data_IF_626383311339
#
_entry.id   IF_626383311339
#
_cell.length_a   1.000
_cell.length_b   1.000
_cell.length_c   1.000
_cell.angle_alpha   90.00
_cell.angle_beta   90.00
_cell.angle_gamma   90.00
#
_symmetry.space_group_name_H-M   'P 1'
#
loop_
_entity.id
_entity.type
_entity.pdbx_description
1 polymer ?
#
# COMPACT_ATOMS: atom_id res chain seq x y z
N UNK A 1 -23.90 7.23 -13.52
CA UNK A 1 -22.90 6.86 -12.31
C UNK A 1 -22.65 7.28 -11.07
N UNK A 2 -23.01 6.98 -10.23
CA UNK A 2 -22.82 7.53 -9.03
C UNK A 2 -21.10 8.40 -8.56
N UNK A 3 -21.21 9.65 -8.02
CA UNK A 3 -19.84 10.00 -7.96
C UNK A 3 -19.33 9.84 -7.31
N UNK A 4 -17.46 9.22 -7.21
CA UNK A 4 -16.58 8.98 -6.43
C UNK A 4 -16.67 9.62 -4.79
N UNK A 5 -16.49 8.84 -3.75
CA UNK A 5 -16.97 9.76 -2.43
C UNK A 5 -15.36 10.47 -2.09
N UNK A 6 -14.41 10.15 -2.93
CA UNK A 6 -13.28 10.66 -2.59
C UNK A 6 -12.66 11.58 -3.83
N UNK A 7 -11.89 12.41 -4.39
CA UNK A 7 -11.37 12.80 -5.25
C UNK A 7 -10.46 13.50 -4.87
N UNK A 8 -8.67 13.61 -5.45
CA UNK A 8 -7.80 13.93 -5.35
C UNK A 8 -7.40 14.73 -7.06
N UNK A 9 -7.11 16.03 -7.24
CA UNK A 9 -6.72 16.56 -8.35
C UNK A 9 -5.61 17.58 -7.26
N UNK A 10 -4.32 17.63 -8.75
CA UNK A 10 -3.05 18.11 -8.19
C UNK A 10 -2.40 19.04 -9.41
N UNK A 11 -2.09 19.99 -9.26
CA UNK A 11 -1.24 20.46 -9.92
C UNK A 11 0.10 21.21 -9.32
N UNK A 12 0.82 21.86 -10.00
CA UNK A 12 1.99 22.67 -9.60
C UNK A 12 1.79 24.14 -10.53
N UNK A 13 2.68 25.13 -9.84
CA UNK A 13 2.93 26.13 -10.47
C UNK A 13 3.97 26.76 -10.46
N UNK A 14 4.78 27.29 -11.27
CA UNK A 14 6.38 28.27 -11.45
C UNK A 14 5.84 29.31 -10.68
N UNK A 15 7.34 30.05 -9.98
CA UNK A 15 7.23 30.73 -9.29
C UNK A 15 6.83 32.11 -10.23
N UNK A 16 7.02 31.98 -11.64
CA UNK A 16 7.22 32.84 -12.80
C UNK A 16 5.37 33.05 -13.72
N UNK A 17 5.05 31.78 -13.44
CA UNK A 17 3.25 31.49 -14.07
C UNK A 17 2.36 32.69 -13.70
N UNK A 18 1.87 32.84 -15.38
CA UNK A 18 0.85 33.93 -15.03
C UNK A 18 -0.48 33.23 -14.54
N UNK A 19 -0.09 31.74 -14.70
CA UNK A 19 -1.42 30.22 -13.88
C UNK A 19 -1.92 30.75 -12.68
N UNK A 20 -1.13 31.16 -11.98
CA UNK A 20 -1.52 31.66 -10.59
C UNK A 20 -2.23 32.89 -10.29
N UNK A 21 -2.03 34.18 -11.10
CA UNK A 21 -3.01 34.98 -11.17
C UNK A 21 -4.39 34.60 -11.29
N UNK A 22 -4.25 33.83 -12.55
CA UNK A 22 -5.94 33.21 -12.57
C UNK A 22 -6.75 32.41 -12.05
N UNK A 23 -5.81 31.16 -11.50
CA UNK A 23 -6.42 30.69 -10.22
C UNK A 23 -6.58 31.58 -9.35
N UNK A 24 -6.03 32.21 -8.84
CA UNK A 24 -6.23 33.44 -7.76
C UNK A 24 -7.77 34.11 -8.02
N UNK A 25 -7.88 34.23 -9.55
CA UNK A 25 -9.16 35.27 -9.95
C UNK A 25 -10.75 34.34 -10.28
N UNK A 26 -9.90 32.77 -10.22
CA UNK A 26 -11.03 31.51 -10.58
C UNK A 26 -11.59 31.33 -9.00
N UNK A 27 -10.88 31.51 -7.89
CA UNK A 27 -10.97 31.09 -6.56
C UNK A 27 -12.16 32.41 -5.85
N UNK A 28 -11.75 33.84 -6.40
CA UNK A 28 -12.45 34.99 -6.14
C UNK A 28 -13.87 35.17 -6.27
N UNK A 29 -14.89 34.14 -6.28
CA UNK A 29 -15.97 34.24 -7.07
C UNK A 29 -16.75 34.11 -5.58
N UNK A 30 -18.34 35.26 -5.63
CA UNK A 30 -18.58 35.44 -4.00
C UNK A 30 -19.51 34.46 -3.92
N UNK A 31 -19.81 32.89 -4.44
CA UNK A 31 -21.10 32.90 -4.28
C UNK A 31 -20.80 31.39 -3.41
N UNK A 32 -19.85 31.37 -2.26
CA UNK A 32 -19.98 30.35 -1.55
C UNK A 32 -20.00 30.84 0.20
N UNK A 33 -21.03 31.26 0.49
CA UNK A 33 -20.51 31.43 2.01
C UNK A 33 -21.71 30.41 3.16
N UNK A 34 -20.98 30.07 3.95
CA UNK A 34 -21.34 29.46 5.25
C UNK A 34 -20.68 29.66 6.22
N UNK A 35 -20.29 30.44 7.06
CA UNK A 35 -20.09 29.82 9.24
C UNK A 35 -20.25 30.79 9.89
N UNK A 36 -20.58 30.49 11.27
CA UNK A 36 -20.75 31.50 12.16
C UNK A 36 -19.90 31.80 12.99
N UNK A 37 -18.55 31.98 13.08
CA UNK A 37 -17.08 32.33 13.08
C UNK A 37 -16.57 33.42 12.43
N UNK A 38 -17.57 34.19 11.90
CA UNK A 38 -17.43 35.31 10.69
C UNK A 38 -16.50 36.25 11.30
N UNK A 39 -17.22 36.94 12.35
CA UNK A 39 -17.15 38.17 13.13
C UNK A 39 -15.61 38.37 13.00
N UNK A 40 -14.89 37.70 13.96
CA UNK A 40 -13.73 37.44 14.76
C UNK A 40 -12.54 37.72 14.04
N UNK A 41 -12.77 37.34 12.76
CA UNK A 41 -11.84 37.00 11.89
C UNK A 41 -11.33 37.77 11.05
N UNK A 42 -12.54 38.74 10.58
CA UNK A 42 -12.08 39.65 10.01
C UNK A 42 -11.26 40.74 10.07
N UNK A 43 -11.51 41.17 11.35
CA UNK A 43 -10.65 41.99 11.31
C UNK A 43 -9.10 41.90 11.71
N UNK A 44 -8.36 40.95 11.60
CA UNK A 44 -7.43 40.28 11.68
C UNK A 44 -6.31 40.73 9.95
N UNK A 45 -7.40 40.38 9.40
CA UNK A 45 -6.62 39.83 7.75
C UNK A 45 -6.70 40.93 6.89
N UNK A 46 -7.30 42.14 6.91
CA UNK A 46 -7.65 43.31 6.33
C UNK A 46 -6.52 44.05 5.30
N UNK A 47 -4.96 43.97 6.19
CA UNK A 47 -4.46 44.73 6.16
C UNK A 47 -3.24 43.80 4.77
N UNK A 48 -3.35 42.98 4.72
CA UNK A 48 -2.15 42.11 3.42
C UNK A 48 -3.13 42.02 2.24
N UNK A 49 -2.39 42.85 1.45
CA UNK A 49 -2.67 43.41 -0.10
C UNK A 49 -1.21 42.49 -0.64
N UNK A 50 -1.00 41.22 -0.90
CA UNK A 50 0.27 40.96 -1.66
C UNK A 50 0.52 40.15 -2.45
N UNK A 51 0.76 40.24 -3.75
CA UNK A 51 0.30 39.49 -5.05
C UNK A 51 1.51 38.45 -5.29
N UNK A 52 1.41 37.01 -4.78
CA UNK A 52 2.58 35.90 -4.86
C UNK A 52 2.27 34.77 -4.09
N UNK A 53 3.01 33.33 -3.84
CA UNK A 53 2.29 32.50 -2.87
C UNK A 53 1.86 32.67 -1.81
N UNK A 54 2.17 33.77 -1.33
CA UNK A 54 1.30 34.11 -0.08
C UNK A 54 0.00 34.34 -0.50
N UNK A 55 -0.53 35.11 -1.50
CA UNK A 55 -1.93 35.60 -1.58
C UNK A 55 -2.71 34.37 -1.87
N UNK A 56 -1.97 33.40 -2.67
CA UNK A 56 -3.59 31.96 -2.22
C UNK A 56 -3.33 31.20 -1.16
N UNK A 57 -2.72 31.37 0.01
CA UNK A 57 -2.58 31.16 1.65
C UNK A 57 -3.74 32.10 1.62
N UNK A 58 -3.64 33.22 2.05
CA UNK A 58 -4.80 34.45 2.25
C UNK A 58 -5.56 34.37 1.20
N UNK A 59 -5.93 33.17 0.71
CA UNK A 59 -7.10 33.12 -0.09
C UNK A 59 -8.15 32.08 0.55
N UNK A 60 -7.18 31.13 0.51
CA UNK A 60 -7.18 30.02 1.44
C UNK A 60 -7.88 30.20 3.33
N UNK A 61 -7.24 31.32 3.70
CA UNK A 61 -7.94 31.53 5.05
C UNK A 61 -9.13 32.40 5.39
N UNK A 62 -9.94 32.80 3.79
CA UNK A 62 -11.25 33.43 3.78
C UNK A 62 -12.18 32.96 4.49
N UNK A 63 -12.73 33.89 5.54
CA UNK A 63 -13.60 32.94 6.79
C UNK A 63 -15.34 32.99 5.89
N UNK A 64 -15.38 33.70 5.03
CA UNK A 64 -16.77 33.50 4.50
C UNK A 64 -17.13 32.38 3.86
N UNK A 65 -15.86 31.62 3.41
CA UNK A 65 -16.09 30.60 2.01
C UNK A 65 -15.02 29.60 2.67
N UNK A 66 -14.80 29.23 3.79
CA UNK A 66 -13.83 28.36 4.51
C UNK A 66 -13.60 28.17 6.15
N UNK A 67 -12.97 26.78 6.42
CA UNK A 67 -12.39 27.05 7.60
C UNK A 67 -11.36 27.33 7.79
N UNK A 68 -10.69 28.29 8.96
CA UNK A 68 -9.84 28.49 9.11
C UNK A 68 -8.38 28.04 8.47
N UNK A 69 -7.39 28.52 8.40
CA UNK A 69 -6.13 27.77 7.63
C UNK A 69 -5.57 26.89 9.13
N UNK A 70 -5.77 25.19 8.24
CA UNK A 70 -4.45 24.32 9.63
C UNK A 70 -3.38 23.97 8.46
N UNK A 71 -2.23 23.62 9.51
CA UNK A 71 -1.08 22.70 8.79
C UNK A 71 -1.11 21.45 9.39
N UNK A 72 0.26 20.98 9.36
CA UNK A 72 0.75 19.33 10.15
C UNK A 72 0.70 20.07 11.43
N UNK A 73 0.81 20.92 12.17
CA UNK A 73 0.64 20.86 13.36
C UNK A 73 -0.74 21.44 14.06
N UNK A 74 -0.83 22.57 13.93
CA UNK A 74 -2.29 23.37 14.07
C UNK A 74 -3.33 23.35 13.42
N UNK A 75 -4.57 23.15 14.22
CA UNK A 75 -5.77 22.74 13.64
C UNK A 75 -6.16 24.45 13.11
N UNK A 76 -5.59 25.16 13.84
CA UNK A 76 -6.20 26.68 12.92
C UNK A 76 -4.68 27.45 13.03
N UNK A 77 -4.35 28.20 12.48
CA UNK A 77 -3.28 29.15 12.14
C UNK A 77 -3.40 30.64 13.40
N UNK A 78 -2.99 31.02 13.87
CA UNK A 78 -2.98 32.40 14.53
C UNK A 78 -2.19 33.25 13.38
N UNK A 79 -2.42 34.66 13.62
CA UNK A 79 -1.84 35.51 12.91
C UNK A 79 -0.47 35.73 12.76
N UNK A 80 0.34 34.96 14.31
CA UNK A 80 1.70 35.40 14.10
C UNK A 80 2.35 33.80 13.12
N UNK A 81 1.38 32.74 13.57
CA UNK A 81 1.96 31.12 12.82
C UNK A 81 1.34 31.36 11.55
N UNK A 82 0.41 32.55 10.82
CA UNK A 82 -0.02 32.35 9.40
C UNK A 82 1.53 33.46 8.92
N UNK A 83 1.86 34.06 9.47
CA UNK A 83 3.25 35.22 9.27
C UNK A 83 4.41 34.82 8.90
N UNK A 84 4.44 33.59 10.07
CA UNK A 84 5.44 32.62 9.82
C UNK A 84 5.12 31.64 8.66
N UNK A 85 4.40 31.12 8.45
CA UNK A 85 4.13 30.45 7.29
C UNK A 85 4.46 30.99 5.80
N UNK A 86 3.72 32.21 5.87
CA UNK A 86 3.65 32.90 4.59
C UNK A 86 5.70 33.56 3.95
N UNK A 87 6.41 33.74 5.61
CA UNK A 87 7.94 33.94 5.15
C UNK A 87 8.39 32.57 4.79
N UNK A 88 8.11 31.51 5.23
CA UNK A 88 8.41 29.91 3.94
C UNK A 88 7.94 30.08 2.82
N UNK A 89 6.71 30.42 2.69
CA UNK A 89 6.13 30.78 1.31
C UNK A 89 7.20 31.60 0.35
N UNK A 90 7.08 32.67 0.94
CA UNK A 90 7.93 33.36 0.21
C UNK A 90 9.21 33.20 -0.11
N UNK A 91 10.04 32.82 1.08
CA UNK A 91 11.34 32.03 0.78
C UNK A 91 11.69 31.22 -0.55
N UNK A 92 10.01 29.92 -0.55
CA UNK A 92 10.26 28.88 -1.28
C UNK A 92 10.47 29.94 -2.72
N UNK A 93 9.57 31.17 -2.90
CA UNK A 93 9.58 31.68 -4.53
C UNK A 93 10.93 32.34 -4.69
N UNK A 94 11.37 32.99 -3.89
CA UNK A 94 12.69 32.92 -3.69
C UNK A 94 13.65 32.79 -4.07
N UNK A 95 13.44 31.45 -4.23
CA UNK A 95 14.39 30.18 -4.42
C UNK A 95 13.51 29.43 -5.41
N UNK A 96 13.47 30.05 -6.26
CA UNK A 96 12.82 29.21 -7.46
C UNK A 96 11.87 27.30 -7.15
N UNK A 97 11.57 27.31 -6.30
CA UNK A 97 10.55 26.53 -5.57
C UNK A 97 8.88 26.56 -6.43
N UNK A 98 8.46 25.05 -6.94
CA UNK A 98 7.45 25.34 -7.04
C UNK A 98 6.48 24.71 -5.65
N UNK A 99 4.95 25.80 -6.37
CA UNK A 99 3.74 25.39 -5.15
C UNK A 99 3.46 24.35 -6.10
N UNK A 100 2.94 23.37 -4.95
CA UNK A 100 1.70 22.00 -5.53
C UNK A 100 0.27 22.99 -4.60
N UNK A 101 -0.58 22.59 -5.42
CA UNK A 101 -1.74 22.88 -4.95
C UNK A 101 -2.71 21.54 -5.49
N UNK A 102 -2.57 21.17 -4.22
CA UNK A 102 -4.04 19.53 -4.22
C UNK A 102 -5.29 20.08 -3.94
N UNK A 103 -6.46 19.52 -4.19
CA UNK A 103 -7.88 20.15 -3.75
C UNK A 103 -8.56 18.41 -3.85
N UNK A 104 -8.63 18.08 -2.25
CA UNK A 104 -9.13 17.13 -2.02
C UNK A 104 -10.75 17.02 -1.78
N UNK A 105 -11.50 16.67 -2.79
CA UNK A 105 -13.02 16.50 -2.52
C UNK A 105 -13.80 15.39 -1.98
N UNK A 106 -14.97 15.47 -1.46
CA UNK A 106 -15.58 14.45 -0.77
C UNK A 106 -16.84 14.58 -1.72
N UNK A 107 -17.91 13.41 -1.68
CA UNK A 107 -19.04 13.31 -2.12
C UNK A 107 -19.85 13.52 -0.45
N UNK A 108 -20.66 14.73 -0.43
CA UNK A 108 -21.69 14.57 0.86
C UNK A 108 -22.23 14.03 1.50
N UNK A 109 -22.88 13.02 0.15
CA UNK A 109 -23.52 11.57 0.61
C UNK A 109 -22.91 10.33 1.15
N UNK A 110 -21.29 10.53 0.46
CA UNK A 110 -20.71 9.61 1.16
C UNK A 110 -19.67 9.68 2.59
N UNK A 111 -19.89 11.42 3.08
CA UNK A 111 -19.59 12.03 4.16
C UNK A 111 -20.78 11.52 4.90
N UNK A 112 -21.43 11.91 4.93
CA UNK A 112 -22.81 11.33 5.84
C UNK A 112 -23.34 9.85 5.94
N UNK A 113 -23.29 9.05 4.87
CA UNK A 113 -23.01 7.48 5.10
C UNK A 113 -22.05 6.94 6.31
N UNK A 114 -20.82 7.63 6.54
CA UNK A 114 -19.67 7.56 7.45
C UNK A 114 -19.71 8.29 8.51
N UNK A 115 -20.75 8.98 8.86
CA UNK A 115 -21.47 9.82 10.07
C UNK A 115 -19.83 11.00 9.96
N UNK A 116 -19.59 11.50 9.31
CA UNK A 116 -18.81 12.45 9.25
C UNK A 116 -19.62 14.04 8.75
N UNK A 117 -20.49 14.27 8.30
CA UNK A 117 -21.47 14.78 7.91
C UNK A 117 -22.95 14.87 8.06
N UNK A 118 -23.49 15.75 8.45
CA UNK A 118 -24.98 16.02 8.84
C UNK A 118 -25.33 17.16 8.02
N UNK A 119 -26.42 16.24 6.53
CA UNK A 119 -27.29 17.37 5.45
C UNK A 119 -28.34 18.14 6.04
N UNK A 120 -28.72 18.06 7.16
CA UNK A 120 -29.90 19.29 7.82
C UNK A 120 -29.30 20.19 8.34
N UNK A 121 -28.31 19.65 9.60
CA UNK A 121 -27.66 20.55 10.29
C UNK A 121 -26.23 21.56 9.43
N UNK A 122 -26.14 20.84 8.51
CA UNK A 122 -24.59 20.92 7.73
C UNK A 122 -23.31 21.24 8.55
N UNK A 123 -23.26 20.13 10.08
CA UNK A 123 -22.51 19.89 10.68
C UNK A 123 -21.27 19.22 9.51
N UNK A 124 -19.93 19.36 9.90
CA UNK A 124 -18.76 18.43 9.55
C UNK A 124 -17.82 18.34 10.48
N UNK A 125 -17.33 16.58 10.66
CA UNK A 125 -16.46 16.62 11.59
C UNK A 125 -14.96 17.26 10.50
N UNK A 126 -14.87 18.23 11.15
CA UNK A 126 -13.52 19.04 10.43
C UNK A 126 -12.03 18.28 11.34
N UNK A 127 -12.40 17.99 12.50
CA UNK A 127 -11.21 17.13 12.72
C UNK A 127 -10.82 16.17 12.10
N UNK A 128 -11.48 14.64 12.14
CA UNK A 128 -11.75 13.41 10.93
C UNK A 128 -11.21 14.17 9.63
N UNK A 129 -11.52 15.13 9.17
CA UNK A 129 -11.22 15.77 8.06
C UNK A 129 -9.60 16.39 7.63
N UNK A 130 -9.20 17.18 9.11
CA UNK A 130 -8.09 17.32 9.26
C UNK A 130 -7.03 16.32 9.55
N UNK A 131 -7.31 15.50 10.24
CA UNK A 131 -6.86 14.71 10.35
C UNK A 131 -6.09 13.66 9.07
N UNK A 132 -7.07 13.68 8.77
CA UNK A 132 -6.93 12.46 7.27
C UNK A 132 -6.24 13.15 6.04
N UNK A 133 -5.79 14.89 6.15
CA UNK A 133 -5.38 15.25 5.50
C UNK A 133 -3.91 15.32 5.56
N UNK A 134 -4.17 15.49 6.80
CA UNK A 134 -2.40 15.30 7.78
C UNK A 134 -1.86 13.87 7.11
N UNK A 135 -2.36 12.99 7.73
CA UNK A 135 -1.73 11.88 7.29
C UNK A 135 -1.55 11.61 5.88
N UNK A 136 -2.25 12.04 5.07
CA UNK A 136 -2.26 12.15 3.56
C UNK A 136 -1.00 12.36 3.27
N UNK A 137 -0.97 14.14 3.68
CA UNK A 137 0.40 14.91 3.45
C UNK A 137 1.29 14.15 3.61
N UNK A 138 1.20 14.03 5.24
CA UNK A 138 2.71 13.27 5.42
C UNK A 138 3.20 11.64 4.99
N UNK A 139 2.34 11.27 3.88
CA UNK A 139 2.90 9.90 3.06
C UNK A 139 3.15 10.35 2.03
N UNK A 140 2.66 11.77 1.58
CA UNK A 140 2.75 12.36 0.55
C UNK A 140 4.54 12.21 0.27
N UNK A 141 4.65 13.65 1.73
CA UNK A 141 6.00 14.23 1.64
C UNK A 141 6.83 12.88 1.67
N UNK A 142 6.69 12.16 2.61
CA UNK A 142 7.91 11.17 2.57
C UNK A 142 8.20 10.52 1.47
N UNK A 143 7.42 10.26 0.55
CA UNK A 143 7.10 9.21 -0.21
C UNK A 143 7.69 10.01 -1.51
N UNK A 144 7.86 11.00 -1.73
CA UNK A 144 8.22 11.86 -2.61
C UNK A 144 9.60 12.71 -2.29
N UNK A 145 10.29 11.97 -1.21
CA UNK A 145 11.31 13.06 -0.29
C UNK A 145 11.44 13.93 -0.81
N UNK A 146 10.28 14.98 -0.11
CA UNK A 146 10.48 16.44 0.04
C UNK A 146 10.52 16.97 1.42
N UNK A 147 11.21 16.25 2.95
CA UNK A 147 10.60 16.62 4.19
C UNK A 147 10.99 18.04 4.65
N UNK A 148 11.62 18.64 3.68
CA UNK A 148 11.51 20.05 3.98
C UNK A 148 10.44 20.63 3.48
N UNK A 149 9.13 19.84 3.18
CA UNK A 149 8.00 20.44 2.49
C UNK A 149 7.07 21.46 3.44
N UNK A 150 6.52 22.71 3.49
CA UNK A 150 5.56 23.14 3.83
C UNK A 150 4.17 23.42 3.12
N UNK A 151 3.05 23.20 3.83
CA UNK A 151 2.16 23.40 3.34
C UNK A 151 0.72 23.92 4.69
N UNK A 152 0.32 24.55 4.07
CA UNK A 152 -1.04 24.63 4.54
C UNK A 152 -2.24 23.92 3.82
N UNK A 153 -3.40 24.33 4.61
CA UNK A 153 -4.56 23.70 3.97
C UNK A 153 -6.03 24.14 4.44
N UNK A 154 -7.20 24.27 3.64
CA UNK A 154 -8.87 25.03 4.44
C UNK A 154 -9.57 24.02 3.81
N UNK A 155 -10.70 24.01 4.58
CA UNK A 155 -11.46 23.45 4.50
C UNK A 155 -13.00 24.15 3.68
N UNK A 156 -13.63 23.87 2.35
CA UNK A 156 -14.26 24.21 1.79
C UNK A 156 -15.82 23.82 1.77
N UNK A 157 -16.97 24.72 2.05
CA UNK A 157 -18.00 24.26 2.66
C UNK A 157 -18.96 24.41 1.14
N UNK A 158 -18.85 25.42 0.28
CA UNK A 158 -19.79 26.30 -0.50
C UNK A 158 -20.13 25.47 -1.95
N UNK A 159 -19.84 24.39 -1.61
CA UNK A 159 -19.84 23.82 -3.31
C UNK A 159 -21.30 21.95 -3.43
N UNK A 160 -21.80 21.97 -4.15
CA UNK A 160 -22.21 20.47 -3.70
C UNK A 160 -21.56 19.46 -3.24
N UNK A 161 -19.81 19.87 -2.86
CA UNK A 161 -19.06 19.06 -2.45
C UNK A 161 -18.23 19.81 -1.72
N UNK A 162 -17.82 18.69 -0.33
CA UNK A 162 -16.97 19.78 0.81
C UNK A 162 -15.61 19.37 0.22
N UNK A 163 -14.78 20.23 0.24
CA UNK A 163 -13.68 19.56 -0.28
C UNK A 163 -12.34 20.40 0.34
N UNK A 164 -11.12 20.21 0.28
CA UNK A 164 -9.73 20.67 1.30
C UNK A 164 -9.21 21.01 -0.55
N UNK A 165 -8.58 22.04 -0.21
CA UNK A 165 -7.29 23.45 -0.33
C UNK A 165 -6.38 22.76 0.12
N UNK A 166 -5.39 22.66 -0.31
CA UNK A 166 -3.91 22.29 0.56
C UNK A 166 -2.68 23.49 -0.96
N UNK A 167 -2.07 24.17 -0.57
CA UNK A 167 -1.18 24.56 -1.35
C UNK A 167 -0.01 23.75 0.15
N UNK A 168 1.02 23.56 -0.62
CA UNK A 168 2.29 22.97 -0.56
C UNK A 168 3.98 23.47 -0.93
N UNK A 169 4.65 23.97 -0.83
CA UNK A 169 6.22 24.52 -1.29
C UNK A 169 7.22 23.76 -0.70
N UNK A 170 8.33 23.81 -1.11
CA UNK A 170 9.65 23.68 -0.23
C UNK A 170 10.66 24.79 -0.34
N UNK A 171 10.63 25.35 0.94
CA UNK A 171 11.36 26.93 0.99
C UNK A 171 12.79 26.29 0.50
N UNK A 172 13.30 25.25 0.90
CA UNK A 172 14.11 24.84 0.02
C UNK A 172 14.70 23.55 -0.86
N UNK A 173 14.41 23.86 -2.00
CA UNK A 173 14.16 22.83 -3.13
C UNK A 173 14.81 21.82 -2.89
N UNK A 174 14.47 20.36 -3.04
CA UNK A 174 15.27 18.81 -3.32
C UNK A 174 15.58 19.10 -4.47
N UNK A 175 14.45 19.01 -5.36
CA UNK A 175 14.16 18.26 -6.93
C UNK A 175 15.14 18.64 -7.49
N UNK A 176 15.31 17.87 -8.74
CA UNK A 176 15.99 17.87 -9.75
C UNK A 176 15.35 19.31 -10.45
N UNK A 177 16.30 19.84 -11.11
CA UNK A 177 16.01 20.97 -12.00
C UNK A 177 16.22 20.25 -13.51
N UNK A 178 15.45 21.00 -14.50
CA UNK A 178 15.56 20.22 -16.21
C UNK A 178 15.00 21.41 -16.75
N UNK A 179 15.41 21.68 -18.28
CA UNK A 179 15.15 22.06 -19.12
C UNK A 179 13.66 21.66 -19.59
N UNK A 180 12.41 22.03 -19.45
CA UNK A 180 11.01 22.30 -20.32
C UNK A 180 11.08 22.22 -21.46
N UNK A 181 10.35 20.91 -22.38
CA UNK A 181 10.32 21.40 -23.61
C UNK A 181 8.62 21.19 -24.21
N UNK A 182 8.62 21.80 -25.00
CA UNK A 182 6.84 22.33 -25.81
C UNK A 182 6.96 21.07 -26.58
N UNK A 183 5.77 20.74 -26.85
CA UNK A 183 5.16 19.81 -27.99
C UNK A 183 6.22 19.16 -29.13
N UNK A 184 6.73 20.24 -29.41
CA UNK A 184 7.69 19.89 -30.51
C UNK A 184 9.23 19.40 -29.96
N UNK A 185 9.49 19.25 -28.56
CA UNK A 185 10.62 18.40 -28.52
C UNK A 185 11.53 20.19 -27.95
N UNK A 186 11.41 21.09 -28.25
CA UNK A 186 11.90 22.60 -28.18
C UNK A 186 11.60 22.90 -26.75
N UNK A 187 12.90 23.55 -26.50
CA UNK A 187 13.37 23.79 -24.90
C UNK A 187 12.77 25.70 -25.20
N UNK A 188 11.55 25.36 -24.03
CA UNK A 188 10.49 27.07 -23.51
C UNK A 188 11.85 27.70 -22.93
N UNK A 189 11.38 28.97 -23.84
CA UNK A 189 12.18 30.00 -23.31
C UNK A 189 11.13 30.84 -22.73
N UNK A 190 11.43 31.85 -21.84
CA UNK A 190 10.52 32.84 -20.40
C UNK A 190 10.66 33.72 -21.65
N UNK A 191 8.91 34.19 -21.73
CA UNK A 191 8.76 34.88 -22.42
C UNK A 191 9.21 36.65 -22.37
N UNK A 192 9.75 36.75 -20.86
CA UNK A 192 10.14 38.13 -20.42
C UNK A 192 11.80 38.25 -21.23
N UNK A 193 12.32 37.20 -20.89
CA UNK A 193 13.98 37.20 -21.26
C UNK A 193 14.56 36.69 -21.84
N UNK A 194 13.69 35.49 -22.43
CA UNK A 194 14.11 35.03 -23.87
C UNK A 194 15.20 33.73 -23.82
N UNK A 195 15.64 33.73 -21.95
CA UNK A 195 16.20 32.56 -22.14
C UNK A 195 15.55 31.41 -21.93
N UNK A 196 16.15 30.07 -21.98
CA UNK A 196 15.85 28.70 -21.28
C UNK A 196 15.71 28.74 -20.01
N UNK A 197 13.93 28.28 -19.67
CA UNK A 197 13.22 28.61 -19.03
C UNK A 197 14.51 26.89 -18.16
N UNK A 198 14.59 27.00 -16.82
CA UNK A 198 15.44 26.31 -16.35
C UNK A 198 14.87 25.69 -14.40
N UNK A 199 14.11 25.08 -14.43
CA UNK A 199 12.87 25.25 -13.48
C UNK A 199 13.01 23.58 -12.86
N UNK A 200 12.32 23.64 -11.45
CA UNK A 200 12.64 22.09 -10.85
C UNK A 200 11.43 21.56 -11.03
N UNK A 201 11.75 20.31 -11.45
CA UNK A 201 10.90 19.01 -11.96
C UNK A 201 9.10 19.30 -10.67
N UNK A 202 8.04 19.54 -11.64
CA UNK A 202 6.93 19.56 -10.21
C UNK A 202 6.22 18.27 -10.48
N UNK A 203 6.15 17.30 -11.28
CA UNK A 203 5.65 15.73 -11.48
C UNK A 203 5.94 15.12 -10.51
N UNK A 204 4.72 14.65 -9.56
CA UNK A 204 4.87 13.90 -8.79
C UNK A 204 4.00 12.36 -9.46
N UNK A 205 4.46 11.36 -8.65
CA UNK A 205 4.40 10.11 -9.25
C UNK A 205 2.72 9.45 -9.05
N UNK A 206 2.79 9.32 -9.74
CA UNK A 206 1.16 8.65 -10.13
C UNK A 206 0.86 7.71 -8.69
N UNK A 207 1.74 6.87 -8.54
CA UNK A 207 1.50 6.28 -7.15
C UNK A 207 1.09 6.43 -6.02
N UNK A 208 2.13 7.96 -5.96
CA UNK A 208 1.81 8.56 -4.57
C UNK A 208 0.71 9.58 -4.61
N UNK A 209 0.24 9.42 -5.50
CA UNK A 209 -1.15 10.82 -5.91
C UNK A 209 -2.26 9.77 -5.58
N UNK A 210 -2.62 8.65 -6.13
CA UNK A 210 -3.74 7.43 -5.30
C UNK A 210 -3.33 6.78 -4.19
N UNK A 211 -1.83 6.95 -3.73
CA UNK A 211 -1.77 7.08 -2.20
C UNK A 211 -2.78 7.94 -1.36
N UNK A 212 -2.53 9.36 -1.41
CA UNK A 212 -3.55 10.45 -1.16
C UNK A 212 -4.76 9.80 -0.86
N UNK A 213 -5.85 9.86 -1.74
CA UNK A 213 -7.07 9.17 -1.98
C UNK A 213 -7.40 7.48 -0.39
N UNK A 214 -6.42 6.63 -0.73
CA UNK A 214 -6.07 5.88 -0.34
C UNK A 214 -5.51 6.14 1.18
N UNK A 215 -5.31 7.04 1.75
CA UNK A 215 -5.24 7.49 3.19
C UNK A 215 -6.20 8.03 3.24
N UNK A 216 -6.75 9.03 2.88
CA UNK A 216 -7.77 10.05 3.05
C UNK A 216 -9.19 9.53 3.38
N UNK A 217 -9.38 8.19 2.42
CA UNK A 217 -10.41 7.32 2.18
C UNK A 217 -10.53 6.19 4.00
N UNK A 218 -9.15 5.57 4.23
CA UNK A 218 -8.92 5.09 5.05
C UNK A 218 -9.03 5.47 6.40
N UNK A 219 -8.86 7.09 6.45
CA UNK A 219 -8.93 8.02 7.91
C UNK A 219 -10.59 8.31 7.89
N UNK A 220 -11.39 8.19 7.15
CA UNK A 220 -12.57 8.94 6.76
C UNK A 220 -13.98 7.72 7.39
N UNK A 221 -13.42 6.62 6.51
CA UNK A 221 -14.23 5.46 6.81
C UNK A 221 -13.42 4.30 7.25
N UNK A 222 -13.68 3.91 8.43
CA UNK A 222 -12.54 3.05 9.29
C UNK A 222 -12.76 1.46 8.74
N UNK A 223 -11.65 1.23 7.59
CA UNK A 223 -11.78 -0.04 6.98
C UNK A 223 -10.77 -1.27 7.81
N UNK A 224 -9.78 -0.77 9.34
CA UNK A 224 -9.43 -1.68 10.04
C UNK A 224 -9.88 -2.89 10.14
N UNK A 225 -11.06 -3.00 10.70
CA UNK A 225 -11.52 -4.13 11.31
C UNK A 225 -11.74 -4.75 9.77
N UNK A 226 -12.49 -4.20 8.73
CA UNK A 226 -12.31 -5.51 7.43
C UNK A 226 -11.44 -5.80 6.88
N UNK A 227 -10.07 -4.81 7.02
CA UNK A 227 -8.76 -5.80 6.15
C UNK A 227 -8.28 -6.36 7.59
N UNK A 228 -8.36 -6.48 8.70
CA UNK A 228 -8.14 -7.17 9.86
C UNK A 228 -8.54 -8.66 9.77
N UNK A 229 -9.80 -8.43 8.94
CA UNK A 229 -11.03 -9.72 8.84
C UNK A 229 -10.23 -10.57 8.11
N UNK A 230 -10.23 -9.90 6.50
CA UNK A 230 -9.56 -10.11 5.29
C UNK A 230 -7.96 -10.96 5.30
N UNK A 231 -7.33 -10.23 6.09
CA UNK A 231 -6.09 -10.88 6.44
C UNK A 231 -5.97 -12.11 7.22
N UNK A 232 -6.81 -12.23 8.96
CA UNK A 232 -7.05 -12.85 9.58
C UNK A 232 -7.22 -14.34 8.68
N UNK A 233 -8.60 -13.87 7.95
CA UNK A 233 -8.81 -15.38 6.80
C UNK A 233 -7.79 -15.81 6.28
N UNK A 234 -7.54 -15.11 5.07
CA UNK A 234 -6.73 -15.12 4.20
C UNK A 234 -5.32 -15.85 4.84
N UNK A 235 -4.40 -15.30 5.92
CA UNK A 235 -3.43 -15.58 6.00
C UNK A 235 -3.14 -16.59 7.81
N UNK A 236 -4.09 -16.07 8.68
CA UNK A 236 -3.87 -16.79 9.72
C UNK A 236 -4.54 -17.95 9.96
N UNK A 237 -5.68 -17.99 8.98
CA UNK A 237 -6.89 -19.45 8.81
C UNK A 237 -6.37 -20.53 7.28
N UNK A 238 -6.94 -19.78 6.45
CA UNK A 238 -6.28 -20.36 4.77
C UNK A 238 -5.18 -20.94 4.93
N UNK A 239 -3.96 -19.43 4.95
CA UNK A 239 -2.87 -19.90 4.26
C UNK A 239 -1.70 -20.07 5.05
N UNK A 240 -2.57 -21.08 6.36
CA UNK A 240 -1.40 -21.87 7.62
C UNK A 240 -0.69 -22.82 6.45
N UNK A 241 0.64 -22.66 6.47
CA UNK A 241 1.09 -23.96 6.06
C UNK A 241 1.37 -25.57 6.96
N UNK A 242 0.77 -25.44 7.62
CA UNK A 242 0.86 -26.53 8.76
C UNK A 242 -0.49 -27.16 8.95
N UNK A 243 -1.49 -26.38 8.97
CA UNK A 243 -2.96 -27.04 8.05
C UNK A 243 -2.49 -27.31 6.96
N UNK A 244 -2.17 -27.02 5.35
CA UNK A 244 -1.89 -27.63 4.83
C UNK A 244 -1.27 -28.95 4.65
N UNK A 245 -0.05 -29.39 5.45
CA UNK A 245 0.50 -30.24 5.59
C UNK A 245 -0.32 -31.32 6.36
N UNK A 246 -0.68 -30.86 7.22
CA UNK A 246 -2.06 -32.42 7.87
C UNK A 246 -2.99 -32.48 6.87
N UNK A 247 -3.53 -31.67 6.20
CA UNK A 247 -4.46 -31.99 5.27
C UNK A 247 -3.76 -33.09 3.93
N UNK A 248 -2.76 -32.28 3.77
CA UNK A 248 -2.02 -33.81 3.11
C UNK A 248 -1.62 -35.08 3.21
N UNK A 249 -1.03 -34.76 4.83
CA UNK A 249 -0.67 -36.28 4.77
C UNK A 249 -2.37 -36.78 5.61
N UNK A 250 -3.42 -36.53 5.61
CA UNK A 250 -4.68 -37.32 6.43
C UNK A 250 -5.39 -37.34 5.47
N UNK A 251 -5.33 -36.96 4.29
CA UNK A 251 -6.43 -36.95 2.93
C UNK A 251 -5.92 -37.71 1.93
N UNK A 252 -6.58 -38.98 1.15
CA UNK A 252 -6.17 -39.79 0.57
C UNK A 252 -6.43 -39.03 -0.89
N UNK A 253 -7.55 -38.04 -1.16
CA UNK A 253 -7.93 -37.39 -2.17
C UNK A 253 -6.53 -36.21 -2.52
N UNK A 254 -6.29 -35.48 -1.46
CA UNK A 254 -4.92 -34.83 -1.44
C UNK A 254 -3.63 -35.09 -1.67
N UNK A 255 -3.76 -36.65 -0.95
CA UNK A 255 -2.08 -37.52 -1.77
C UNK A 255 -2.27 -37.64 -2.68
N UNK A 256 -3.01 -38.34 -3.45
CA UNK A 256 -3.34 -38.54 -4.88
C UNK A 256 -3.23 -37.20 -5.69
N UNK A 257 -3.95 -36.35 -5.59
CA UNK A 257 -3.58 -34.99 -6.33
C UNK A 257 -2.02 -34.42 -5.98
N UNK A 258 -1.22 -34.78 -5.14
CA UNK A 258 0.13 -34.44 -4.64
C UNK A 258 1.06 -35.07 -5.34
N UNK A 259 0.82 -35.99 -5.19
CA UNK A 259 1.54 -37.36 -6.13
C UNK A 259 1.71 -36.99 -7.91
N UNK A 260 0.29 -36.72 -8.42
CA UNK A 260 0.29 -35.96 -9.77
C UNK A 260 0.81 -34.93 -9.81
N UNK A 261 1.07 -33.95 -9.20
CA UNK A 261 1.41 -32.81 -9.24
C UNK A 261 3.11 -32.98 -9.05
N UNK A 262 3.77 -34.19 -8.30
CA UNK A 262 5.16 -34.10 -8.32
C UNK A 262 5.73 -34.66 -9.59
N UNK A 263 4.82 -35.77 -10.47
CA UNK A 263 5.23 -36.32 -10.82
C UNK A 263 5.42 -35.21 -12.59
N UNK A 264 4.62 -34.30 -12.67
CA UNK A 264 4.94 -33.10 -13.46
C UNK A 264 5.47 -32.06 -13.26
N UNK A 265 6.33 -32.06 -11.94
CA UNK A 265 7.34 -30.94 -11.94
C UNK A 265 8.12 -30.79 -12.58
N UNK A 266 8.61 -29.94 -13.29
CA UNK A 266 9.89 -29.91 -13.89
C UNK A 266 11.17 -30.40 -13.09
N UNK A 267 12.12 -31.32 -13.21
CA UNK A 267 13.71 -31.54 -12.67
C UNK A 267 14.40 -30.54 -11.86
N UNK A 268 14.00 -29.32 -12.58
CA UNK A 268 14.79 -28.55 -11.26
C UNK A 268 14.27 -28.03 -10.62
N UNK A 269 14.30 -27.91 -9.49
CA UNK A 269 13.23 -27.82 -8.16
C UNK A 269 13.44 -26.12 -7.77
N UNK A 270 14.59 -25.51 -8.12
CA UNK A 270 14.22 -24.25 -7.79
C UNK A 270 13.82 -23.75 -9.14
N UNK A 271 13.08 -23.94 -10.06
CA UNK A 271 12.32 -23.06 -10.83
C UNK A 271 10.88 -23.26 -10.21
N UNK A 272 10.81 -24.49 -9.05
CA UNK A 272 9.05 -24.86 -8.14
C UNK A 272 8.90 -23.43 -7.29
N UNK A 273 8.36 -22.11 -8.33
CA UNK A 273 8.01 -21.26 -7.68
C UNK A 273 6.14 -21.32 -8.18
N UNK A 274 5.40 -20.96 -7.80
CA UNK A 274 3.83 -20.81 -8.23
C UNK A 274 3.44 -19.98 -8.90
N UNK A 275 4.30 -18.44 -9.37
CA UNK A 275 4.45 -17.38 -10.29
C UNK A 275 5.21 -17.74 -11.53
N UNK A 276 6.03 -18.93 -11.35
CA UNK A 276 6.85 -19.48 -12.43
C UNK A 276 6.75 -19.66 -14.09
N UNK A 277 7.06 -19.19 -14.78
CA UNK A 277 6.80 -19.55 -16.26
C UNK A 277 6.97 -21.15 -16.49
N UNK A 278 8.25 -21.60 -16.19
CA UNK A 278 7.94 -23.14 -16.19
C UNK A 278 6.80 -24.00 -15.22
N UNK A 279 5.89 -23.28 -14.35
CA UNK A 279 5.12 -24.19 -14.00
C UNK A 279 3.65 -24.02 -14.50
N UNK A 280 3.50 -23.43 -15.42
CA UNK A 280 2.53 -22.89 -16.42
C UNK A 280 1.53 -24.06 -16.64
N UNK A 281 2.15 -25.26 -17.29
CA UNK A 281 1.10 -26.68 -17.20
C UNK A 281 0.93 -26.98 -16.07
N UNK A 282 1.69 -26.82 -14.71
CA UNK A 282 1.45 -27.55 -13.65
C UNK A 282 0.17 -27.02 -12.72
N UNK A 283 0.41 -25.34 -13.25
CA UNK A 283 -0.52 -24.39 -12.04
C UNK A 283 -2.01 -24.84 -12.01
N UNK A 284 -2.29 -25.49 -13.26
CA UNK A 284 -4.03 -25.71 -13.06
C UNK A 284 -3.82 -27.01 -12.20
N UNK A 285 -3.08 -27.73 -11.83
CA UNK A 285 -3.20 -28.78 -11.14
C UNK A 285 -3.07 -28.25 -9.77
N UNK A 286 -2.10 -27.72 -9.74
CA UNK A 286 -2.05 -27.03 -8.33
C UNK A 286 -3.32 -26.34 -8.10
N UNK A 287 -3.77 -25.04 -8.63
CA UNK A 287 -4.87 -24.70 -8.48
C UNK A 287 -6.76 -25.93 -7.68
N UNK A 288 -6.36 -26.99 -8.76
CA UNK A 288 -7.19 -27.78 -8.18
C UNK A 288 -7.05 -28.56 -7.27
N UNK A 289 -5.99 -28.55 -6.57
CA UNK A 289 -5.42 -28.89 -4.83
C UNK A 289 -5.47 -27.95 -4.30
N UNK A 290 -5.46 -26.80 -4.20
CA UNK A 290 -5.77 -25.57 -3.44
C UNK A 290 -7.22 -26.16 -3.48
N UNK A 291 -8.01 -25.57 -4.57
CA UNK A 291 -9.58 -25.60 -4.49
C UNK A 291 -9.62 -26.61 -3.46
N UNK A 292 -9.48 -28.17 -3.90
CA UNK A 292 -10.01 -29.01 -2.95
C UNK A 292 -9.72 -29.15 -1.64
N UNK A 293 -8.51 -28.56 -1.42
CA UNK A 293 -8.00 -28.39 0.26
C UNK A 293 -8.83 -27.01 1.11
N UNK A 294 -9.29 -26.44 -0.10
CA UNK A 294 -10.10 -25.23 0.78
C UNK A 294 -11.30 -25.55 0.91
N UNK A 295 -12.29 -26.51 0.09
CA UNK A 295 -13.48 -27.09 -0.14
C UNK A 295 -13.50 -28.22 1.01
N UNK A 296 -12.61 -28.84 1.68
CA UNK A 296 -12.83 -29.81 2.50
C UNK A 296 -12.63 -29.33 3.91
N UNK A 297 -11.12 -28.39 4.09
CA UNK A 297 -10.93 -27.79 5.42
C UNK A 297 -11.30 -26.74 5.94
N UNK A 298 -12.05 -25.75 4.88
CA UNK A 298 -12.14 -23.93 4.81
C UNK A 298 -13.08 -23.65 4.39
N UNK A 299 -14.35 -24.36 3.65
CA UNK A 299 -15.67 -24.11 2.97
C UNK A 299 -16.23 -22.97 3.47
N UNK A 300 -16.02 -22.93 4.66
CA UNK A 300 -16.81 -21.80 5.51
C UNK A 300 -16.18 -20.61 5.80
N UNK A 301 -14.88 -20.56 6.73
CA UNK A 301 -13.37 -19.36 5.97
C UNK A 301 -13.55 -18.73 4.96
N UNK A 302 -13.62 -19.47 3.81
CA UNK A 302 -13.32 -19.08 2.47
C UNK A 302 -14.60 -18.52 1.67
N UNK A 303 -15.85 -18.88 2.03
CA UNK A 303 -17.31 -18.11 2.30
C UNK A 303 -17.06 -16.81 2.82
N UNK A 304 -16.58 -16.70 4.41
CA UNK A 304 -16.11 -15.11 5.07
C UNK A 304 -15.28 -14.61 4.14
N UNK A 305 -14.39 -14.78 4.07
CA UNK A 305 -13.15 -14.64 2.79
C UNK A 305 -14.02 -13.57 1.93
N UNK A 306 -14.35 -14.39 1.09
CA UNK A 306 -15.23 -13.95 -0.30
C UNK A 306 -16.37 -12.82 -0.18
N UNK A 307 -17.28 -13.21 1.50
CA UNK A 307 -17.92 -11.92 1.30
C UNK A 307 -16.91 -10.54 2.22
N UNK A 308 -16.00 -10.71 2.72
CA UNK A 308 -15.49 -9.78 3.24
C UNK A 308 -15.13 -9.12 2.07
N UNK A 309 -14.13 -9.59 1.21
CA UNK A 309 -13.53 -9.07 0.02
C UNK A 309 -14.13 -8.06 -1.12
N UNK A 310 -16.12 -8.73 -0.97
CA UNK A 310 -17.01 -7.82 -1.68
C UNK A 310 -17.67 -7.32 -1.25
N UNK A 311 -17.64 -6.83 -0.01
CA UNK A 311 -17.68 -5.70 1.03
C UNK A 311 -16.58 -4.76 0.61
N UNK A 312 -15.24 -4.86 0.93
CA UNK A 312 -14.43 -4.15 0.35
C UNK A 312 -14.33 -3.77 -1.21
N UNK A 313 -14.68 -4.27 -1.85
CA UNK A 313 -14.73 -3.86 -3.39
C UNK A 313 -16.14 -3.19 -3.75
N UNK A 314 -17.46 -3.28 -2.98
CA UNK A 314 -18.28 -1.94 -2.86
C UNK A 314 -18.08 -0.97 -1.98
N UNK A 315 -17.19 -1.30 -0.83
CA UNK A 315 -16.54 0.13 -0.59
C UNK A 315 -15.24 0.72 -1.52
N UNK A 316 -14.43 0.21 -2.45
CA UNK A 316 -13.76 0.85 -3.11
C UNK A 316 -14.39 1.31 -4.47
N UNK A 317 -15.63 0.33 -4.69
CA UNK A 317 -16.46 1.19 -5.86
C UNK A 317 -16.44 2.68 -5.14
N UNK A 318 -17.74 2.65 -3.95
CA UNK A 318 -17.57 3.63 -3.98
C UNK A 318 -17.14 5.00 -3.71
N UNK A 319 -16.37 4.55 -2.90
CA UNK A 319 -15.12 5.79 -2.88
C UNK A 319 -14.19 6.43 -3.72
N UNK A 320 -13.88 5.47 -4.85
CA UNK A 320 -13.14 5.60 -5.86
C UNK A 320 -13.80 5.54 -7.26
N UNK A 321 -14.44 5.49 -7.71
CA UNK A 321 -15.56 5.38 -8.71
C UNK A 321 -14.96 3.73 -8.98
N UNK A 322 -15.45 3.56 -10.75
CA UNK A 322 -15.49 2.17 -11.33
C UNK A 322 -13.98 1.78 -11.77
N UNK A 323 -13.23 2.74 -11.75
CA UNK A 323 -11.84 2.51 -12.63
C UNK A 323 -10.74 1.14 -11.67
N UNK A 324 -10.60 0.82 -10.54
CA UNK A 324 -9.96 -0.36 -10.40
C UNK A 324 -10.01 -1.19 -8.96
N UNK A 325 -11.31 -0.97 -8.70
CA UNK A 325 -11.82 -1.61 -7.79
C UNK A 325 -11.88 -3.11 -7.68
N UNK A 326 -11.97 -3.66 -8.85
CA UNK A 326 -12.21 -4.69 -9.03
C UNK A 326 -10.75 -5.80 -9.12
N UNK A 327 -9.97 -5.11 -9.17
CA UNK A 327 -8.52 -5.83 -9.24
C UNK A 327 -8.14 -6.37 -7.84
N UNK A 328 -8.57 -5.54 -6.51
CA UNK A 328 -8.58 -5.90 -5.51
C UNK A 328 -8.70 -7.29 -4.83
N UNK A 329 -10.15 -7.92 -5.17
CA UNK A 329 -10.48 -9.02 -4.76
C UNK A 329 -9.97 -10.17 -5.99
N UNK A 330 -9.49 -9.96 -7.06
CA UNK A 330 -8.64 -10.68 -7.69
C UNK A 330 -7.62 -10.75 -7.56
N UNK A 331 -6.63 -9.54 -7.25
CA UNK A 331 -5.18 -9.82 -6.43
C UNK A 331 -5.46 -10.66 -5.06
N UNK A 332 -5.76 -10.26 -4.09
CA UNK A 332 -6.28 -10.91 -3.06
C UNK A 332 -6.17 -12.28 -3.12
N UNK A 333 -7.26 -12.66 -4.21
CA UNK A 333 -7.51 -14.45 -4.23
C UNK A 333 -5.83 -14.86 -4.72
N UNK A 334 -5.29 -14.63 -5.79
CA UNK A 334 -4.22 -14.83 -6.26
C UNK A 334 -3.25 -14.72 -5.55
N UNK A 335 -3.05 -13.97 -4.41
CA UNK A 335 -2.26 -13.76 -3.39
C UNK A 335 -2.00 -14.80 -2.54
N UNK A 336 -3.92 -15.23 -2.16
CA UNK A 336 -3.98 -16.91 -1.87
C UNK A 336 -3.33 -17.58 -2.31
N UNK A 337 -3.66 -17.92 -3.35
CA UNK A 337 -3.64 -19.38 -4.02
C UNK A 337 -2.07 -19.44 -4.67
N UNK A 338 -1.35 -18.12 -4.77
CA UNK A 338 0.01 -17.73 -4.67
C UNK A 338 0.73 -18.27 -3.20
N UNK A 339 0.35 -17.85 -2.24
CA UNK A 339 0.61 -18.44 -0.67
C UNK A 339 0.63 -20.04 -0.50
N UNK A 340 -0.90 -20.41 -1.12
CA UNK A 340 -0.74 -21.81 -1.00
C UNK A 340 -0.09 -22.60 -1.64
N UNK A 341 0.35 -22.22 -3.02
CA UNK A 341 0.55 -23.12 -3.86
C UNK A 341 2.16 -23.49 -3.77
N UNK A 342 3.08 -21.98 -3.24
CA UNK A 342 4.26 -21.61 -3.21
C UNK A 342 5.08 -22.82 -1.33
N UNK A 343 3.67 -23.12 -0.71
CA UNK A 343 3.77 -23.95 0.50
C UNK A 343 3.76 -25.01 -0.06
N UNK A 344 2.93 -25.46 -0.69
CA UNK A 344 2.50 -26.95 -1.01
C UNK A 344 4.70 -27.34 -2.05
N UNK A 345 4.70 -26.66 -3.38
CA UNK A 345 5.92 -26.63 -3.80
C UNK A 345 6.97 -26.72 -2.96
N UNK A 346 7.03 -26.32 -1.72
CA UNK A 346 8.20 -26.66 -1.05
C UNK A 346 8.39 -27.22 -0.26
N UNK A 347 7.30 -27.79 0.26
CA UNK A 347 6.76 -29.54 1.04
C UNK A 347 7.47 -30.23 -0.03
N UNK A 348 6.97 -30.26 -1.55
CA UNK A 348 7.78 -30.67 -2.69
C UNK A 348 9.33 -31.00 -2.60
N UNK A 349 9.83 -29.73 -2.38
CA UNK A 349 11.09 -29.67 -2.24
C UNK A 349 12.04 -30.43 -1.51
N UNK A 350 11.28 -29.99 -0.05
CA UNK A 350 11.92 -30.70 1.06
C UNK A 350 11.49 -32.29 0.95
N UNK A 351 10.64 -33.08 0.46
CA UNK A 351 10.07 -34.24 0.20
C UNK A 351 11.55 -35.01 -0.67
N UNK A 352 11.13 -34.11 -1.98
CA UNK A 352 12.67 -34.14 -2.58
C UNK A 352 13.59 -34.65 -2.49
N UNK A 353 14.74 -33.54 -1.39
CA UNK A 353 15.71 -33.11 -0.86
C UNK A 353 15.98 -34.56 -0.31
N UNK A 354 15.13 -34.92 0.75
CA UNK A 354 14.71 -36.13 1.79
C UNK A 354 14.78 -37.41 1.23
N UNK A 355 14.15 -37.57 -0.25
CA UNK A 355 14.62 -38.53 -0.73
C UNK A 355 15.43 -38.93 -1.32
N UNK A 356 16.28 -37.65 -1.91
CA UNK A 356 17.94 -38.18 -2.37
C UNK A 356 19.06 -38.23 -1.58
N UNK A 357 18.69 -37.56 -0.33
CA UNK A 357 19.47 -37.92 0.97
C UNK A 357 19.77 -39.60 1.28
N UNK A 358 18.19 -40.00 1.44
CA UNK A 358 18.00 -41.72 1.79
C UNK A 358 19.01 -42.27 0.51
N UNK A 359 18.75 -42.03 -1.10
CA UNK A 359 19.67 -42.46 -1.91
C UNK A 359 20.32 -43.03 -1.73
N UNK A 360 21.32 -41.15 -1.65
CA UNK A 360 22.95 -40.92 -2.02
C UNK A 360 23.12 -42.26 -0.74
N UNK A 361 22.37 -42.20 0.56
CA UNK A 361 23.16 -42.62 2.14
C UNK A 361 23.18 -44.40 1.39
N UNK A 362 21.51 -44.47 1.21
CA UNK A 362 21.40 -45.83 1.11
C UNK A 362 22.89 -46.64 -0.03
N UNK A 363 23.19 -45.70 -1.29
CA UNK A 363 24.18 -46.22 -2.19
C UNK A 363 25.63 -46.53 -1.56
N UNK A 364 25.47 -45.25 -0.69
CA UNK A 364 26.99 -45.58 0.13
C UNK A 364 27.11 -46.68 1.03
N UNK A 365 25.86 -47.20 1.76
CA UNK A 365 25.72 -48.29 2.75
C UNK A 365 26.09 -49.56 1.74
N UNK A 366 25.35 -49.23 0.37
CA UNK A 366 25.32 -50.90 -0.24
C UNK A 366 26.87 -51.21 -0.98
N UNK A 367 27.17 -49.62 -1.30
CA UNK A 367 28.92 -49.90 -1.54
C UNK A 367 29.62 -50.32 -0.55
N UNK A 368 29.70 -50.03 0.73
CA UNK A 368 30.54 -50.54 2.07
C UNK A 368 30.15 -51.68 2.54
N UNK A 369 28.53 -52.37 2.21
CA UNK A 369 28.33 -54.02 2.51
C UNK A 369 28.72 -54.63 1.24
N UNK A 370 29.07 -54.21 0.02
CA UNK A 370 30.00 -54.86 -0.90
C UNK A 370 31.42 -54.88 -0.56
N UNK A 371 31.87 -53.96 0.34
CA UNK A 371 33.12 -54.12 0.18
C UNK A 371 33.25 -55.54 2.04
N UNK A 372 32.59 -54.93 2.57
CA UNK A 372 32.68 -56.18 3.92
C UNK A 372 32.10 -57.52 3.69
N UNK A 373 31.16 -57.90 2.47
CA UNK A 373 31.01 -58.84 2.53
C UNK A 373 31.81 -59.48 2.26
N UNK A 374 33.18 -59.20 1.73
CA UNK A 374 34.60 -59.87 1.95
C UNK A 374 35.52 -60.32 3.15
N UNK A 375 34.66 -59.80 4.31
CA UNK A 375 35.43 -59.66 5.56
C UNK A 375 34.72 -60.48 7.05
N UNK A 376 33.13 -60.66 6.53
CA UNK A 376 32.25 -61.05 7.76
C UNK A 376 31.28 -61.67 7.41
N UNK A 377 31.34 -63.46 7.84
CA UNK A 377 30.94 -64.33 7.57
C UNK A 377 29.03 -64.40 8.30
N UNK A 378 28.62 -63.23 9.41
CA UNK A 378 27.43 -63.42 9.75
C UNK A 378 26.81 -61.90 9.60
N UNK A 379 25.55 -61.68 8.48
CA UNK A 379 24.82 -60.40 8.15
C UNK A 379 23.79 -59.91 9.55
N UNK A 380 23.31 -60.39 10.24
CA UNK A 380 22.18 -60.63 11.05
C UNK A 380 21.92 -59.80 12.55
N UNK A 381 23.30 -59.08 12.79
CA UNK A 381 23.54 -58.63 14.06
C UNK A 381 23.78 -57.03 13.12
N UNK A 382 24.42 -57.06 12.38
CA UNK A 382 25.04 -55.44 11.83
C UNK A 382 23.80 -55.07 11.12
N UNK A 383 23.10 -55.63 10.61
CA UNK A 383 21.86 -54.82 10.03
C UNK A 383 21.05 -54.45 11.25
N UNK A 384 20.88 -54.95 12.21
CA UNK A 384 19.66 -54.19 13.70
C UNK A 384 20.58 -53.13 14.19
N UNK A 385 22.32 -53.43 14.19
CA UNK A 385 22.66 -51.78 14.42
C UNK A 385 23.02 -50.71 14.48
N UNK A 386 23.14 -50.69 12.18
CA UNK A 386 23.17 -50.17 11.52
C UNK A 386 21.30 -49.35 11.57
N UNK A 387 20.46 -50.16 11.54
CA UNK A 387 19.14 -49.70 11.51
C UNK A 387 18.96 -48.48 13.00
N UNK A 388 19.17 -49.27 14.05
CA UNK A 388 18.83 -48.22 15.46
C UNK A 388 20.16 -47.31 15.26
N UNK A 389 21.08 -47.13 14.66
CA UNK A 389 21.97 -45.66 14.70
C UNK A 389 21.84 -44.96 13.58
N UNK A 390 20.74 -45.68 12.43
CA UNK A 390 19.99 -45.08 11.09
C UNK A 390 19.07 -44.08 12.15
N UNK A 391 17.82 -44.65 12.93
CA UNK A 391 17.25 -44.10 13.35
C UNK A 391 17.81 -42.99 14.44
N UNK A 392 18.37 -43.42 15.41
CA UNK A 392 19.50 -42.32 15.85
C UNK A 392 20.04 -40.93 14.96
N UNK A 393 20.78 -41.46 14.16
CA UNK A 393 21.19 -40.54 13.07
C UNK A 393 19.75 -39.59 12.45
N UNK A 394 18.57 -40.02 12.39
CA UNK A 394 17.66 -39.79 11.92
C UNK A 394 16.81 -38.41 12.61
N UNK A 395 16.95 -39.14 14.04
CA UNK A 395 15.88 -37.93 15.43
C UNK A 395 17.09 -36.85 15.48
N UNK A 396 18.58 -37.27 15.57
CA UNK A 396 19.74 -36.24 15.41
C UNK A 396 19.20 -35.43 14.82
N UNK A 397 19.55 -35.44 13.24
CA UNK A 397 19.00 -34.24 12.34
C UNK A 397 17.88 -33.64 12.43
N UNK A 398 16.68 -34.56 12.86
CA UNK A 398 15.50 -33.92 12.96
C UNK A 398 15.46 -33.15 14.02
N UNK A 399 15.91 -33.12 15.08
CA UNK A 399 16.44 -32.51 16.38
C UNK A 399 17.22 -31.12 15.85
N UNK A 400 18.30 -31.14 15.57
CA UNK A 400 19.20 -29.90 15.12
C UNK A 400 18.12 -29.36 14.05
N UNK A 401 17.79 -29.97 13.07
CA UNK A 401 17.00 -28.80 11.90
C UNK A 401 15.74 -28.24 12.75
N UNK A 402 14.88 -28.68 13.94
CA UNK A 402 13.94 -28.22 15.10
C UNK A 402 14.67 -26.62 15.57
N UNK A 403 15.70 -26.99 15.72
CA UNK A 403 16.45 -25.62 16.90
C UNK A 403 16.98 -24.89 15.58
N UNK A 404 17.81 -25.52 14.63
CA UNK A 404 17.79 -24.29 13.39
C UNK A 404 16.59 -23.29 13.03
N UNK A 405 15.67 -23.97 13.08
CA UNK A 405 14.24 -23.34 13.20
C UNK A 405 14.15 -22.56 13.83
N UNK A 406 13.79 -23.10 14.93
CA UNK A 406 13.68 -21.96 16.21
C UNK A 406 14.31 -20.90 16.48
N UNK A 407 15.68 -20.83 15.87
CA UNK A 407 16.53 -19.94 15.98
C UNK A 407 16.50 -18.90 14.97
N UNK A 408 15.98 -19.54 13.58
CA UNK A 408 15.55 -18.38 12.73
C UNK A 408 14.05 -17.97 12.55
N UNK A 409 13.46 -18.39 13.51
CA UNK A 409 12.00 -17.48 13.85
C UNK A 409 12.62 -16.78 14.72
N UNK A 410 13.32 -16.86 15.90
CA UNK A 410 13.89 -15.94 17.26
C UNK A 410 14.26 -14.37 16.33
N UNK A 411 15.05 -14.80 15.64
CA UNK A 411 16.17 -13.77 14.91
C UNK A 411 15.26 -12.87 13.81
N UNK A 412 14.19 -13.58 13.45
CA UNK A 412 13.40 -12.90 12.41
C UNK A 412 12.20 -11.86 13.50
N UNK A 413 11.73 -12.39 14.56
CA UNK A 413 11.05 -11.75 15.28
C UNK A 413 11.96 -10.95 15.71
N UNK A 414 13.24 -10.50 16.32
CA UNK A 414 13.93 -9.61 16.50
C UNK A 414 14.23 -8.48 15.51
N UNK A 415 14.27 -8.82 14.74
CA UNK A 415 14.92 -7.69 13.22
C UNK A 415 12.81 -7.03 12.69
N UNK A 416 12.24 -7.84 13.37
CA UNK A 416 10.64 -6.94 13.10
C UNK A 416 10.46 -6.37 14.81
N UNK A 417 11.46 -5.84 15.52
CA UNK A 417 10.86 -4.70 16.56
C UNK A 417 12.10 -4.07 16.89
#
# INVERSE_FOLDING_TARGET
>A
MASPGVIDSTKFVTPHSSGFENYLNYMNRSEAVRTKAYSEYNAAFDDLKKKDFETYNYYMSNPEKTSALFNSKYDFLTPEQMEGVMEQFRQAQRNQSLMWQHVISFDNSWLEKHGHYNPVTHDLDEATVMRATRNAMTELIHNEKMEGAVWTASIHYNTDNIHVHIAMVEPHPTREKYYPVDKQGQRIKDPKTGEEVWEYRGKLQPKNLSRIKSQVASAIADQSEMLATIHQLSRQYIGQREQLYQGIRGDRVLQKKYDEIYRHLPSQSHLWKYNNNALSEVRPMIDEFIDTYIETYHSERYRELRDALDKAVSFYKETYGESHYQDFKTNKLKDLYSSLGNGLLKDMQEYRRSTLLQSQLLQKYAFQEKYFKGIFRRPGRMFRHLNAAFEKSYEQLKNERAYVRLRESIENDFEEM
#
